data_IF_897064646839
#
_entry.id   IF_897064646839
#
_cell.length_a   1.000
_cell.length_b   1.000
_cell.length_c   1.000
_cell.angle_alpha   90.00
_cell.angle_beta   90.00
_cell.angle_gamma   90.00
#
_symmetry.space_group_name_H-M   'P 1'
#
loop_
_entity.id
_entity.type
_entity.pdbx_description
1 polymer ?
#
# COMPACT_ATOMS: atom_id res chain seq x y z
N UNK A 1 -30.09 -26.77 -22.62
CA UNK A 1 -28.87 -26.72 -21.89
C UNK A 1 -28.27 -25.22 -21.76
N UNK A 2 -28.39 -24.56 -20.20
CA UNK A 2 -27.70 -23.64 -19.79
C UNK A 2 -26.30 -23.30 -20.02
N UNK A 3 -25.39 -22.55 -20.81
CA UNK A 3 -23.74 -22.60 -19.69
C UNK A 3 -24.02 -21.44 -19.03
N UNK A 4 -23.56 -21.89 -17.76
CA UNK A 4 -23.08 -21.02 -17.05
C UNK A 4 -21.92 -20.29 -17.05
N UNK A 5 -21.99 -19.11 -17.29
CA UNK A 5 -20.86 -18.26 -17.49
C UNK A 5 -20.53 -17.86 -16.22
N UNK A 6 -19.22 -18.41 -15.88
CA UNK A 6 -17.96 -18.66 -14.83
C UNK A 6 -18.10 -16.58 -14.78
N UNK A 7 -18.09 -15.96 -13.62
CA UNK A 7 -17.59 -15.07 -13.49
C UNK A 7 -16.27 -14.66 -13.69
N UNK A 8 -15.80 -13.98 -14.84
CA UNK A 8 -14.89 -13.85 -15.33
C UNK A 8 -13.91 -12.50 -13.94
N UNK A 9 -13.01 -12.95 -13.05
CA UNK A 9 -12.63 -11.84 -12.17
C UNK A 9 -11.86 -11.03 -13.19
N UNK A 10 -12.42 -9.74 -12.75
CA UNK A 10 -11.68 -8.51 -13.23
C UNK A 10 -10.28 -8.00 -13.28
N UNK A 11 -9.62 -9.53 -12.66
CA UNK A 11 -8.01 -9.51 -12.60
C UNK A 11 -7.13 -9.80 -13.53
N UNK A 12 -8.08 -10.54 -14.41
CA UNK A 12 -7.47 -12.00 -15.58
C UNK A 12 -7.36 -10.78 -16.67
N UNK A 13 -8.16 -9.21 -16.65
CA UNK A 13 -8.47 -8.53 -17.92
C UNK A 13 -6.73 -7.66 -17.73
N UNK A 14 -5.99 -7.96 -17.22
CA UNK A 14 -5.18 -6.70 -16.84
C UNK A 14 -2.91 -7.67 -16.95
N UNK A 15 -3.16 -8.78 -17.34
CA UNK A 15 -1.86 -9.12 -17.04
C UNK A 15 -1.84 -10.74 -18.07
N UNK A 16 -0.92 -10.69 -19.01
CA UNK A 16 -0.38 -11.72 -19.90
C UNK A 16 0.06 -12.97 -19.31
N UNK A 17 0.34 -12.80 -18.53
CA UNK A 17 0.68 -13.96 -17.29
C UNK A 17 -0.26 -14.62 -16.89
N UNK A 18 -0.22 -16.09 -16.79
CA UNK A 18 -0.83 -16.99 -16.13
C UNK A 18 -1.21 -16.40 -14.63
N UNK A 19 -2.05 -16.05 -14.01
CA UNK A 19 -2.54 -16.18 -12.05
C UNK A 19 -2.34 -16.78 -11.95
N UNK A 20 -0.84 -17.96 -11.44
CA UNK A 20 -1.17 -18.64 -10.21
C UNK A 20 -0.51 -18.40 -8.85
N UNK A 21 -0.34 -19.70 -8.36
CA UNK A 21 0.42 -19.42 -7.01
C UNK A 21 1.94 -18.65 -6.91
N UNK A 22 2.50 -19.01 -7.79
CA UNK A 22 3.94 -18.50 -8.12
C UNK A 22 3.75 -17.31 -8.19
N UNK A 23 2.89 -16.37 -9.28
CA UNK A 23 2.98 -15.53 -9.37
C UNK A 23 2.38 -14.39 -8.55
N UNK A 24 1.16 -14.91 -7.70
CA UNK A 24 1.00 -14.41 -6.51
C UNK A 24 1.75 -14.24 -4.96
N UNK A 25 2.78 -14.99 -5.02
CA UNK A 25 3.82 -15.00 -3.97
C UNK A 25 4.92 -14.30 -4.42
N UNK A 26 5.20 -14.01 -5.82
CA UNK A 26 6.32 -13.16 -6.38
C UNK A 26 5.59 -11.90 -5.87
N UNK A 27 4.10 -11.41 -6.48
CA UNK A 27 3.57 -10.12 -6.31
C UNK A 27 3.61 -9.80 -4.98
N UNK A 28 3.23 -10.94 -3.72
CA UNK A 28 3.32 -10.20 -2.51
C UNK A 28 4.91 -9.85 -2.23
N UNK A 29 5.69 -10.62 -2.56
CA UNK A 29 7.24 -10.39 -2.27
C UNK A 29 8.05 -9.02 -2.72
N UNK A 30 7.30 -8.43 -3.93
CA UNK A 30 7.23 -7.53 -4.56
C UNK A 30 7.06 -6.24 -4.05
N UNK A 31 5.51 -6.38 -3.71
CA UNK A 31 5.14 -5.09 -2.90
C UNK A 31 5.18 -4.93 -1.35
N UNK A 32 5.61 -5.61 -0.61
CA UNK A 32 5.88 -6.44 0.52
C UNK A 32 7.54 -5.37 0.49
N UNK A 33 8.14 -5.94 -0.18
CA UNK A 33 9.85 -4.98 -0.52
C UNK A 33 9.51 -3.71 -0.90
N UNK A 34 8.43 -3.53 -1.45
CA UNK A 34 8.32 -1.47 -1.94
C UNK A 34 7.80 -1.02 -0.50
N UNK A 35 6.76 -1.65 -0.03
CA UNK A 35 5.87 -0.93 1.09
C UNK A 35 7.38 -0.90 2.38
N UNK A 36 8.44 -1.56 2.88
CA UNK A 36 9.36 -1.48 3.89
C UNK A 36 10.34 -0.35 2.90
N UNK A 37 10.87 -0.45 1.72
CA UNK A 37 11.53 0.42 1.38
C UNK A 37 10.39 2.19 1.29
N UNK A 38 9.61 2.00 1.13
CA UNK A 38 8.79 3.77 1.52
C UNK A 38 9.24 3.78 2.49
N UNK A 39 8.79 2.71 3.99
CA UNK A 39 8.94 3.72 5.20
C UNK A 39 10.11 4.00 5.99
N UNK A 40 11.37 3.69 5.27
CA UNK A 40 12.41 3.48 5.07
C UNK A 40 12.99 4.99 4.72
N UNK A 41 12.28 5.40 3.55
CA UNK A 41 12.29 6.66 3.15
C UNK A 41 11.45 7.75 3.54
N UNK A 42 10.40 7.73 4.04
CA UNK A 42 9.70 8.12 4.96
C UNK A 42 10.25 8.61 6.61
N UNK A 43 11.29 7.01 6.59
CA UNK A 43 11.56 8.05 8.05
C UNK A 43 13.25 9.06 7.68
N UNK A 44 13.44 8.82 6.52
CA UNK A 44 14.51 10.03 6.27
C UNK A 44 13.84 11.29 5.98
N UNK A 45 12.31 11.33 5.45
CA UNK A 45 11.87 13.02 5.49
C UNK A 45 11.03 13.35 6.38
N UNK A 46 11.47 12.59 7.63
CA UNK A 46 10.44 13.00 9.07
C UNK A 46 11.56 14.31 9.42
N UNK A 47 11.38 14.77 10.40
CA UNK A 47 11.46 15.75 10.93
C UNK A 47 12.03 15.15 12.37
N UNK A 48 13.74 15.00 12.23
CA UNK A 48 14.43 14.54 13.80
C UNK A 48 13.98 14.53 14.91
N UNK A 49 12.63 15.16 14.90
CA UNK A 49 12.05 15.37 16.41
C UNK A 49 10.97 14.46 16.45
N UNK A 50 10.31 13.91 15.40
CA UNK A 50 9.58 13.23 15.25
C UNK A 50 10.16 11.53 15.02
N UNK A 51 9.78 10.42 15.96
CA UNK A 51 10.56 8.97 16.30
C UNK A 51 9.06 7.98 15.38
N UNK A 52 9.71 7.01 14.33
CA UNK A 52 9.12 5.86 13.90
C UNK A 52 9.05 4.84 14.48
N UNK A 53 8.30 4.43 14.85
CA UNK A 53 8.23 2.58 15.33
C UNK A 53 7.41 1.92 14.53
N UNK A 54 8.17 0.40 14.70
CA UNK A 54 6.85 -0.59 13.48
C UNK A 54 5.79 -0.77 14.46
N UNK A 55 4.45 -0.51 14.30
CA UNK A 55 3.32 -0.61 14.66
C UNK A 55 2.52 -1.98 14.47
N UNK A 56 1.27 -2.34 14.43
CA UNK A 56 0.38 -2.93 14.89
C UNK A 56 0.52 -4.28 13.13
N UNK A 57 0.75 -5.72 13.52
CA UNK A 57 0.34 -6.41 12.90
C UNK A 57 -0.74 -6.09 12.08
N UNK A 58 -0.48 -6.56 10.57
CA UNK A 58 -1.60 -6.50 9.39
C UNK A 58 -1.62 -7.61 8.61
N UNK A 59 -2.36 -8.50 8.63
CA UNK A 59 -2.61 -10.28 8.27
C UNK A 59 -2.93 -9.63 6.76
N UNK A 60 -2.59 -10.59 5.58
CA UNK A 60 -3.61 -10.21 4.47
C UNK A 60 -3.68 -11.58 3.81
N UNK A 61 -5.09 -12.19 3.66
CA UNK A 61 -5.73 -12.85 3.41
C UNK A 61 -6.38 -12.71 1.72
N UNK A 62 -5.88 -12.21 0.92
CA UNK A 62 -6.91 -11.33 -0.14
C UNK A 62 -7.47 -12.42 -1.37
N UNK A 63 -8.48 -12.16 -1.94
CA UNK A 63 -9.41 -13.30 -3.15
C UNK A 63 -8.15 -13.96 -3.68
N UNK A 64 -6.85 -13.69 -4.44
CA UNK A 64 -6.67 -14.04 -5.02
C UNK A 64 -5.35 -15.20 -4.51
N UNK A 65 -5.27 -14.90 -3.22
CA UNK A 65 -4.33 -15.39 -2.67
C UNK A 65 -4.88 -17.25 -2.15
N UNK A 66 -6.56 -16.44 -1.59
CA UNK A 66 -7.07 -18.19 -1.69
C UNK A 66 -7.35 -18.77 -3.16
N UNK A 67 -7.62 -17.95 -3.93
CA UNK A 67 -7.94 -19.11 -4.79
C UNK A 67 -6.85 -19.74 -5.94
N UNK A 68 -5.65 -19.15 -5.05
CA UNK A 68 -4.49 -19.54 -5.83
C UNK A 68 -3.71 -20.65 -4.72
N UNK A 69 -4.29 -20.77 -3.56
CA UNK A 69 -3.95 -21.62 -2.28
C UNK A 69 -2.58 -20.93 -1.59
N UNK A 70 -2.21 -19.37 -1.96
CA UNK A 70 -1.29 -18.97 -1.24
C UNK A 70 -1.83 -18.59 0.35
N UNK A 71 -0.96 -19.26 1.25
CA UNK A 71 -1.58 -18.77 2.90
C UNK A 71 -1.24 -17.43 3.18
N UNK A 72 -1.96 -16.87 4.03
CA UNK A 72 -1.90 -16.03 4.63
C UNK A 72 -0.53 -15.19 5.38
N UNK A 73 -0.30 -13.56 4.48
CA UNK A 73 0.90 -13.16 4.84
C UNK A 73 1.12 -11.96 5.71
N UNK A 74 2.03 -11.36 6.07
CA UNK A 74 1.54 -10.62 7.57
C UNK A 74 2.86 -8.99 7.06
N UNK A 75 2.34 -8.37 7.40
CA UNK A 75 3.03 -6.94 7.28
C UNK A 75 2.89 -6.13 8.64
N UNK A 76 3.87 -4.98 8.93
CA UNK A 76 3.52 -4.41 9.80
C UNK A 76 3.16 -2.77 9.20
N UNK A 77 2.26 -2.17 10.02
CA UNK A 77 2.10 -0.32 10.12
C UNK A 77 3.16 -0.05 10.89
N UNK A 78 3.65 1.13 10.30
CA UNK A 78 4.80 2.66 10.30
C UNK A 78 4.06 3.41 11.68
N UNK A 79 4.45 3.61 12.90
CA UNK A 79 3.63 4.55 13.37
C UNK A 79 4.63 5.62 13.76
N UNK A 80 4.03 6.86 13.64
CA UNK A 80 4.79 8.26 14.00
C UNK A 80 4.40 8.85 15.22
N UNK A 81 5.46 9.50 15.87
CA UNK A 81 5.44 9.77 17.32
C UNK A 81 6.11 10.96 17.56
N UNK A 82 5.15 12.26 18.08
CA UNK A 82 5.57 13.39 18.99
C UNK A 82 6.30 13.27 20.14
N UNK A 83 7.33 12.98 20.31
CA UNK A 83 7.50 12.34 22.37
C UNK A 83 6.92 10.97 22.27
N UNK A 84 6.12 11.02 23.23
CA UNK A 84 5.50 10.13 23.93
C UNK A 84 3.92 9.77 23.51
N UNK A 85 3.75 10.68 22.16
CA UNK A 85 2.05 10.75 21.67
C UNK A 85 2.03 10.31 19.99
N UNK A 86 1.33 8.98 19.96
CA UNK A 86 1.19 8.68 18.24
C UNK A 86 0.50 10.20 18.00
N UNK A 87 1.42 10.39 16.80
CA UNK A 87 0.46 11.58 15.68
C UNK A 87 -0.20 11.25 14.66
N UNK A 88 0.08 10.36 13.85
CA UNK A 88 -0.40 9.05 13.13
C UNK A 88 0.29 7.94 12.42
N UNK A 89 0.50 7.69 11.11
CA UNK A 89 0.66 6.19 10.70
C UNK A 89 0.51 5.87 9.41
N UNK A 90 1.49 5.17 8.82
CA UNK A 90 1.14 4.47 7.26
C UNK A 90 0.66 3.04 7.29
N UNK A 91 -0.37 2.47 7.08
CA UNK A 91 -1.03 1.21 6.97
C UNK A 91 -1.43 0.68 5.70
N UNK A 92 -0.35 -0.54 5.53
CA UNK A 92 -0.54 -1.19 4.08
C UNK A 92 -2.17 -1.80 4.33
N UNK A 93 -3.19 -1.90 2.99
CA UNK A 93 -4.59 -2.24 3.30
C UNK A 93 -4.62 -3.06 2.51
N UNK A 94 -4.07 -3.00 0.97
CA UNK A 94 -4.33 -3.69 -0.12
C UNK A 94 -3.10 -4.03 -1.02
N UNK A 95 -3.40 -4.67 -1.67
CA UNK A 95 -2.05 -5.46 -2.68
C UNK A 95 -2.82 -5.20 -3.98
N UNK A 96 -4.01 -6.12 -4.25
CA UNK A 96 -4.42 -5.79 -5.73
C UNK A 96 -5.90 -5.03 -5.74
N UNK A 97 -5.12 -3.53 -6.30
CA UNK A 97 -6.28 -2.50 -6.56
C UNK A 97 -6.43 -2.39 -7.86
N UNK A 98 -7.70 -1.72 -8.30
CA UNK A 98 -7.70 -2.11 -9.61
C UNK A 98 -6.68 -0.54 -10.06
N UNK A 99 -6.05 -0.41 -11.15
CA UNK A 99 -5.31 0.39 -11.42
C UNK A 99 -3.91 1.10 -10.51
N UNK A 100 -3.53 0.15 -9.74
CA UNK A 100 -2.42 -0.05 -8.74
C UNK A 100 -1.72 -1.05 -8.03
N UNK A 101 -0.66 -0.70 -7.95
CA UNK A 101 0.29 -2.01 -7.29
C UNK A 101 0.32 -2.04 -6.26
N UNK A 102 -0.98 -1.78 -5.59
CA UNK A 102 -1.13 -1.67 -3.79
C UNK A 102 -1.37 -0.20 -3.71
N UNK A 103 -2.04 -0.72 -2.20
CA UNK A 103 -2.32 0.57 -1.15
C UNK A 103 -1.97 0.96 0.21
N UNK A 104 -1.57 2.14 0.72
CA UNK A 104 -1.09 2.69 1.94
C UNK A 104 -1.74 3.37 2.28
N UNK A 105 -3.09 3.45 3.30
CA UNK A 105 -3.59 4.76 4.09
C UNK A 105 -2.68 5.35 5.31
N UNK A 106 -2.76 6.42 5.08
CA UNK A 106 -2.20 7.38 5.98
C UNK A 106 -3.72 8.09 7.22
N UNK A 107 -3.18 7.86 7.87
CA UNK A 107 -3.75 8.81 9.52
C UNK A 107 -2.17 9.81 9.96
N UNK A 108 -3.04 11.25 9.64
CA UNK A 108 -1.77 12.22 10.00
C UNK A 108 -2.64 13.44 10.74
N UNK A 109 -2.12 14.53 11.37
CA UNK A 109 -2.83 15.65 12.11
C UNK A 109 -3.59 16.64 10.84
N UNK A 110 -2.63 16.51 9.31
CA UNK A 110 -3.44 17.10 8.79
C UNK A 110 -5.07 16.56 7.67
N UNK A 111 -4.85 14.87 8.58
CA UNK A 111 -6.34 14.55 7.51
C UNK A 111 -5.80 12.96 7.26
N UNK A 112 -6.70 12.29 6.32
CA UNK A 112 -6.62 11.40 6.08
C UNK A 112 -6.04 11.04 4.60
N UNK A 113 -4.95 10.40 4.04
CA UNK A 113 -4.80 10.21 2.98
C UNK A 113 -4.35 9.06 2.62
N UNK A 114 -4.27 8.72 0.88
CA UNK A 114 -4.23 7.36 0.63
C UNK A 114 -2.88 7.49 -0.41
N UNK A 115 -2.10 6.96 -0.14
CA UNK A 115 -1.05 6.29 -0.78
C UNK A 115 -1.12 5.44 -1.36
N UNK A 116 -1.06 5.39 -3.14
CA UNK A 116 -0.96 4.26 -4.49
C UNK A 116 0.45 3.81 -5.08
N UNK A 117 0.81 2.83 -5.36
CA UNK A 117 2.05 2.76 -6.52
C UNK A 117 0.88 2.35 -7.28
N UNK A 118 1.54 3.53 -8.33
CA UNK A 118 0.74 3.45 -10.24
C UNK A 118 1.84 3.03 -11.25
N UNK A 119 2.95 2.34 -10.13
CA UNK A 119 4.00 1.22 -11.57
C UNK A 119 2.84 0.05 -11.81
N UNK A 120 3.98 -0.37 -12.74
CA UNK A 120 3.54 -1.52 -13.20
C UNK A 120 3.69 -2.66 -12.36
N UNK A 121 3.30 -3.70 -12.60
CA UNK A 121 4.17 -5.16 -11.50
C UNK A 121 5.54 -5.21 -11.97
N UNK A 122 6.02 -5.33 -10.85
CA UNK A 122 7.81 -5.52 -10.61
C UNK A 122 8.72 -4.10 -11.67
N UNK A 123 8.00 -3.04 -12.03
CA UNK A 123 8.37 -1.91 -12.55
C UNK A 123 9.02 -1.22 -11.03
N UNK A 124 10.24 -0.62 -10.72
CA UNK A 124 10.58 0.68 -9.90
C UNK A 124 8.99 1.31 -9.58
N UNK A 125 8.79 1.36 -8.27
CA UNK A 125 7.67 2.19 -7.51
C UNK A 125 7.63 3.43 -7.88
N UNK A 126 6.19 3.90 -8.19
CA UNK A 126 5.88 5.39 -8.15
C UNK A 126 4.39 5.56 -7.57
N UNK A 127 5.08 6.61 -6.36
CA UNK A 127 4.05 6.42 -5.21
C UNK A 127 3.49 7.95 -5.71
N UNK A 128 1.84 7.95 -5.57
CA UNK A 128 1.35 9.18 -5.40
C UNK A 128 0.42 9.19 -4.41
N UNK A 129 0.18 10.25 -4.08
CA UNK A 129 -0.61 10.03 -2.54
C UNK A 129 -1.83 11.34 -2.66
N UNK A 130 -3.37 10.82 -1.97
CA UNK A 130 -4.67 11.12 -2.63
C UNK A 130 -5.13 11.28 -0.96
N UNK A 131 -6.01 12.55 -0.98
CA UNK A 131 -6.52 13.27 0.36
C UNK A 131 -7.61 12.16 0.46
N UNK A 132 -8.68 11.57 1.38
CA UNK A 132 -8.77 10.78 1.03
C UNK A 132 -10.61 11.96 1.27
N UNK A 133 -10.68 12.90 1.81
CA UNK A 133 -12.03 13.75 1.87
C UNK A 133 -11.35 15.03 0.72
N UNK A 134 -12.07 15.61 -0.52
CA UNK A 134 -11.60 15.88 -1.35
C UNK A 134 -11.67 15.69 -2.73
N UNK A 135 -12.28 16.66 -3.47
CA UNK A 135 -11.62 16.21 -4.89
C UNK A 135 -10.21 17.10 -5.47
N UNK A 136 -8.91 16.56 -4.79
CA UNK A 136 -7.81 16.77 -4.93
C UNK A 136 -7.21 15.64 -5.81
N UNK A 137 -6.37 16.43 -6.99
CA UNK A 137 -6.02 15.30 -8.10
C UNK A 137 -4.74 14.44 -6.91
N UNK A 138 -4.67 13.39 -7.49
CA UNK A 138 -3.33 12.65 -7.06
C UNK A 138 -1.80 13.69 -7.36
N UNK A 139 -1.01 13.60 -6.48
CA UNK A 139 0.08 13.89 -6.41
C UNK A 139 1.64 13.37 -5.95
N UNK A 140 2.42 13.69 -6.37
CA UNK A 140 3.86 12.74 -6.22
C UNK A 140 3.95 12.86 -5.08
N UNK A 141 4.07 11.19 -4.34
CA UNK A 141 5.00 10.95 -3.38
C UNK A 141 6.26 11.94 -3.08
N UNK A 142 6.77 12.68 -2.20
CA UNK A 142 7.71 13.32 -1.91
C UNK A 142 8.39 13.84 -0.57
N UNK A 143 9.32 14.08 0.24
CA UNK A 143 9.76 14.78 1.15
C UNK A 143 8.63 15.38 1.66
N UNK A 144 8.67 16.75 0.39
CA UNK A 144 7.72 17.46 0.35
C UNK A 144 6.26 17.24 0.63
N UNK A 145 5.80 17.01 0.24
CA UNK A 145 4.70 16.23 0.28
C UNK A 145 4.81 15.45 1.59
N UNK A 146 4.75 14.61 1.86
CA UNK A 146 4.80 13.84 3.21
C UNK A 146 5.29 14.41 4.87
N UNK A 147 6.39 15.79 4.79
CA UNK A 147 6.43 16.32 5.64
C UNK A 147 4.75 17.14 5.90
N UNK A 148 4.69 17.66 4.97
CA UNK A 148 3.08 18.51 5.45
C UNK A 148 2.43 17.88 6.45
N UNK A 149 2.27 16.70 5.90
CA UNK A 149 1.16 15.74 6.80
C UNK A 149 1.52 15.62 8.63
N UNK A 150 2.15 16.44 8.66
CA UNK A 150 2.97 15.77 9.95
C UNK A 150 3.89 17.08 10.76
N UNK A 151 3.37 17.81 10.14
CA UNK A 151 3.68 20.08 10.33
C UNK A 151 2.46 20.69 10.93
N UNK A 152 2.17 21.21 12.03
CA UNK A 152 1.35 21.54 12.22
C UNK A 152 1.80 23.14 11.91
#
# INVERSE_FOLDING_TARGET
MSASQKPTSTLEEFTTEAIDAHYVERRWNDWSNRVKALYQQVRQWLNPDLACKEGSAIFFQEELMKSTGVPAKQLVSLDIFDGSRRIGGLRPVALWVIGANGRIDIDSPSGSYTIVDIAKNFDPPKWEIVPIAGPRKPEGLSRKTFRHLFVS
#
